data_IF_653697041542
#
_entry.id   IF_653697041542
#
_cell.length_a   1.000
_cell.length_b   1.000
_cell.length_c   1.000
_cell.angle_alpha   90.00
_cell.angle_beta   90.00
_cell.angle_gamma   90.00
#
_symmetry.space_group_name_H-M   'P 1'
#
loop_
_entity.id
_entity.type
_entity.pdbx_description
1 polymer ?
#
# COMPACT_ATOMS: atom_id res chain seq x y z
N UNK A 1 -36.67 8.59 21.22
CA UNK A 1 -35.07 8.20 20.58
C UNK A 1 -34.91 7.75 19.47
N UNK A 2 -34.75 7.89 18.37
CA UNK A 2 -34.44 7.72 17.04
C UNK A 2 -32.92 6.66 17.18
N UNK A 3 -32.59 5.64 17.03
CA UNK A 3 -31.22 5.07 16.96
C UNK A 3 -30.37 5.78 15.61
N UNK A 4 -29.97 6.72 15.68
CA UNK A 4 -28.84 6.34 14.58
C UNK A 4 -27.86 5.75 14.64
N UNK A 5 -28.66 4.38 14.08
CA UNK A 5 -26.93 3.61 13.89
C UNK A 5 -26.16 3.98 12.98
N UNK A 6 -25.46 4.46 12.94
CA UNK A 6 -24.01 4.90 12.22
C UNK A 6 -23.29 3.63 11.57
N UNK A 7 -23.86 3.69 10.25
CA UNK A 7 -23.66 2.79 9.41
C UNK A 7 -22.06 2.50 9.31
N UNK A 8 -21.36 1.95 9.96
CA UNK A 8 -20.46 1.85 10.16
C UNK A 8 -19.79 0.37 9.07
N UNK A 9 -20.52 -0.04 8.27
CA UNK A 9 -20.60 -1.28 7.72
C UNK A 9 -20.58 -1.32 6.30
N UNK A 10 -21.20 0.46 5.78
CA UNK A 10 -21.21 0.23 4.16
C UNK A 10 -20.01 -0.60 2.98
N UNK A 11 -20.74 -1.26 2.32
CA UNK A 11 -19.22 -2.14 1.22
C UNK A 11 -19.04 -0.79 0.76
N UNK A 12 -17.82 -1.15 -0.28
CA UNK A 12 -17.54 -0.48 -1.31
C UNK A 12 -17.90 -0.34 -2.32
N UNK A 13 -18.18 1.04 -2.18
CA UNK A 13 -19.95 1.58 -3.31
C UNK A 13 -19.36 1.80 -4.34
N UNK A 14 -17.85 2.99 -4.56
CA UNK A 14 -17.70 3.85 -5.60
C UNK A 14 -16.27 3.26 -5.89
N UNK A 15 -15.66 4.18 -6.43
CA UNK A 15 -15.00 3.80 -7.23
C UNK A 15 -13.60 3.17 -6.44
N UNK A 16 -12.51 2.62 -7.43
CA UNK A 16 -11.39 2.18 -6.41
C UNK A 16 -10.08 3.31 -7.02
N UNK A 17 -9.40 3.90 -6.00
CA UNK A 17 -8.77 4.63 -6.25
C UNK A 17 -7.41 4.70 -5.94
N UNK A 18 -6.44 4.72 -6.56
CA UNK A 18 -4.61 4.39 -6.03
C UNK A 18 -4.30 6.07 -6.08
N UNK A 19 -3.48 6.41 -4.98
CA UNK A 19 -1.74 6.99 -5.15
C UNK A 19 -0.73 6.07 -4.66
N UNK A 20 0.07 6.44 -5.88
CA UNK A 20 1.72 5.54 -5.74
C UNK A 20 2.69 6.20 -6.17
N UNK A 21 2.96 6.49 -4.97
CA UNK A 21 4.77 7.38 -5.53
C UNK A 21 5.97 6.96 -4.94
N UNK A 22 6.60 6.70 -5.68
CA UNK A 22 8.57 6.30 -5.75
C UNK A 22 9.12 7.53 -5.82
N UNK A 23 10.31 7.76 -4.68
CA UNK A 23 11.24 8.36 -4.84
C UNK A 23 12.39 7.52 -4.28
N UNK A 24 13.73 8.03 -5.30
CA UNK A 24 15.00 7.32 -5.21
C UNK A 24 16.17 8.06 -5.53
N UNK A 25 16.04 9.62 -5.91
CA UNK A 25 16.75 10.59 -6.33
C UNK A 25 17.06 11.52 -5.17
N UNK A 26 17.31 10.99 -4.10
CA UNK A 26 17.80 12.13 -2.63
C UNK A 26 18.66 13.03 -3.19
N UNK A 27 18.64 14.46 -3.48
CA UNK A 27 19.71 15.76 -3.39
C UNK A 27 19.99 16.24 -1.97
N UNK A 28 19.64 15.58 -0.63
CA UNK A 28 19.86 15.88 0.18
C UNK A 28 21.27 14.94 0.96
N UNK A 29 22.27 15.80 1.46
CA UNK A 29 23.16 15.13 2.31
C UNK A 29 22.90 14.41 3.30
N UNK A 30 24.08 12.92 3.08
CA UNK A 30 23.21 12.12 3.80
C UNK A 30 22.81 10.63 3.53
N UNK A 31 21.53 10.65 2.67
CA UNK A 31 20.81 10.02 2.08
C UNK A 31 20.98 9.68 0.70
N UNK A 32 21.70 8.18 1.01
CA UNK A 32 21.56 7.64 -0.25
C UNK A 32 20.36 7.66 -1.50
N UNK A 33 21.11 7.61 -2.42
CA UNK A 33 20.12 7.16 -3.79
C UNK A 33 19.86 5.47 -3.39
N UNK A 34 18.63 5.29 -3.97
CA UNK A 34 17.48 3.97 -4.03
C UNK A 34 17.29 3.45 -5.17
N UNK A 35 17.78 2.06 -5.73
CA UNK A 35 17.44 1.76 -6.80
C UNK A 35 15.97 1.41 -7.31
N UNK A 36 15.53 1.08 -6.80
CA UNK A 36 14.02 0.14 -6.60
C UNK A 36 12.63 0.56 -6.54
N UNK A 37 12.57 2.09 -6.26
CA UNK A 37 11.50 2.58 -5.76
C UNK A 37 10.80 2.77 -7.02
N UNK A 38 11.58 3.63 -8.79
CA UNK A 38 10.95 3.81 -9.98
C UNK A 38 10.44 2.08 -10.20
N UNK A 39 10.69 1.12 -10.35
CA UNK A 39 10.30 -0.36 -10.52
C UNK A 39 9.21 -0.52 -9.77
N UNK A 40 9.58 -0.67 -8.59
CA UNK A 40 8.52 -0.70 -7.79
C UNK A 40 7.00 0.34 -7.97
N UNK A 41 7.25 1.48 -7.88
CA UNK A 41 6.18 2.23 -8.43
C UNK A 41 4.91 1.73 -9.50
N UNK A 42 5.90 1.82 -10.93
CA UNK A 42 5.35 1.55 -11.86
C UNK A 42 4.91 -0.25 -12.19
N UNK A 43 5.66 -0.81 -11.82
CA UNK A 43 4.84 -2.12 -11.77
C UNK A 43 3.74 -2.05 -10.45
N UNK A 44 3.50 -1.45 -9.56
CA UNK A 44 2.46 -1.13 -8.88
C UNK A 44 1.61 -0.88 -9.30
N UNK A 45 1.74 0.09 -10.26
CA UNK A 45 0.69 1.19 -11.08
C UNK A 45 -0.08 0.17 -11.63
N UNK A 46 0.79 -0.70 -12.81
CA UNK A 46 0.21 -1.32 -13.43
C UNK A 46 -0.51 -2.88 -13.06
N UNK A 47 -0.08 -3.51 -11.88
CA UNK A 47 -0.78 -4.44 -11.52
C UNK A 47 -2.63 -3.81 -10.81
N UNK A 48 -2.43 -2.43 -10.47
CA UNK A 48 -3.62 -1.91 -9.65
C UNK A 48 -4.57 -1.46 -10.49
N UNK A 49 -3.98 -1.13 -12.26
CA UNK A 49 -4.75 -0.49 -13.50
C UNK A 49 -5.49 -2.05 -13.59
N UNK A 50 -4.59 -2.73 -13.62
CA UNK A 50 -5.32 -4.35 -14.12
C UNK A 50 -6.49 -4.63 -13.05
N UNK A 51 -6.15 -4.64 -11.67
CA UNK A 51 -7.69 -4.86 -10.69
C UNK A 51 -8.69 -3.77 -10.64
N UNK A 52 -8.37 -2.99 -11.66
CA UNK A 52 -9.64 -1.52 -11.39
C UNK A 52 -9.48 -0.55 -10.79
N UNK A 53 -8.25 -0.37 -10.65
CA UNK A 53 -8.22 1.22 -10.27
C UNK A 53 -7.63 2.24 -10.66
N UNK A 54 -7.99 3.19 -10.56
CA UNK A 54 -7.54 4.65 -11.36
C UNK A 54 -6.43 4.88 -10.64
N UNK A 55 -5.48 4.93 -11.16
CA UNK A 55 -3.95 5.52 -10.36
C UNK A 55 -3.72 6.47 -10.65
N UNK A 56 -3.32 7.43 -9.84
CA UNK A 56 -1.84 8.05 -9.73
C UNK A 56 -0.61 8.09 -9.76
N UNK A 57 -0.13 8.10 -10.74
CA UNK A 57 1.21 7.65 -10.02
C UNK A 57 2.41 8.83 -10.16
N UNK A 58 2.96 9.10 -8.92
CA UNK A 58 4.10 10.25 -8.76
C UNK A 58 5.80 9.67 -8.73
N UNK A 59 6.35 9.92 -9.93
CA UNK A 59 7.79 9.90 -9.33
C UNK A 59 8.82 10.63 -9.20
N UNK A 60 9.74 10.51 -8.19
CA UNK A 60 10.96 11.38 -7.57
C UNK A 60 10.46 12.64 -7.37
N UNK A 61 9.33 12.65 -6.74
CA UNK A 61 8.73 14.16 -6.32
C UNK A 61 9.86 14.67 -5.21
N UNK A 62 10.03 16.25 -5.41
CA UNK A 62 10.32 17.16 -4.67
C UNK A 62 9.63 17.17 -3.04
N UNK A 63 9.77 17.41 -1.72
CA UNK A 63 9.05 17.26 -0.93
C UNK A 63 7.29 18.10 -1.15
N UNK A 64 7.31 19.70 -1.67
CA UNK A 64 6.56 20.27 -1.60
C UNK A 64 5.42 19.75 -2.96
N UNK A 65 6.43 18.92 -3.60
CA UNK A 65 5.62 18.44 -5.00
C UNK A 65 4.21 17.18 -4.11
N UNK A 66 5.33 16.41 -3.15
CA UNK A 66 4.66 15.44 -2.52
C UNK A 66 3.51 15.87 -1.89
N UNK A 67 3.34 17.04 -1.25
CA UNK A 67 2.28 17.78 -0.14
C UNK A 67 1.09 18.09 -1.58
N UNK A 68 1.70 18.59 -2.33
CA UNK A 68 0.53 18.60 -3.47
C UNK A 68 0.18 17.86 -3.88
N UNK A 69 0.34 16.48 -4.47
CA UNK A 69 0.09 15.58 -4.91
C UNK A 69 -0.85 14.80 -4.37
N UNK A 70 -0.52 15.07 -3.09
CA UNK A 70 -1.40 14.24 -1.45
C UNK A 70 -2.99 15.33 -1.69
N UNK A 71 -2.73 16.71 -1.99
CA UNK A 71 -3.76 17.21 -1.42
C UNK A 71 -4.71 17.29 -2.81
N UNK A 72 -4.17 17.06 -3.79
CA UNK A 72 -4.57 17.00 -5.29
C UNK A 72 -5.91 15.82 -5.50
N UNK A 73 -4.66 14.74 -5.07
CA UNK A 73 -5.27 13.41 -5.19
C UNK A 73 -6.98 12.95 -3.94
N UNK A 74 -6.40 13.81 -2.83
CA UNK A 74 -7.68 13.69 -1.93
C UNK A 74 -8.98 14.62 -2.93
N UNK A 75 -8.96 15.61 -3.30
CA UNK A 75 -9.38 16.10 -3.92
C UNK A 75 -10.97 15.00 -4.48
N UNK A 76 -9.93 14.38 -5.14
CA UNK A 76 -10.70 13.42 -6.40
C UNK A 76 -11.91 11.94 -5.13
N UNK A 77 -11.30 12.01 -3.92
CA UNK A 77 -12.05 10.92 -3.31
C UNK A 77 -12.93 11.49 -2.65
N UNK A 78 -14.14 10.46 -2.74
CA UNK A 78 -16.02 10.76 -2.54
C UNK A 78 -15.83 9.48 -1.58
N UNK A 79 -17.67 9.48 -0.70
CA UNK A 79 -17.87 8.44 0.60
C UNK A 79 -18.13 7.02 -0.52
N UNK A 80 -17.37 6.30 0.01
CA UNK A 80 -17.42 5.32 -0.82
C UNK A 80 -16.59 4.45 -1.32
N UNK A 81 -15.56 5.23 -1.50
CA UNK A 81 -14.48 4.77 -2.53
C UNK A 81 -13.66 4.15 -2.13
N UNK A 82 -13.19 2.90 -2.41
CA UNK A 82 -11.88 2.38 -2.04
C UNK A 82 -10.39 2.92 -2.36
N UNK A 83 -9.79 3.45 -1.16
CA UNK A 83 -8.47 4.08 -1.49
C UNK A 83 -7.34 3.37 -1.21
N UNK A 84 -6.22 3.36 -2.09
CA UNK A 84 -5.41 2.75 -1.70
C UNK A 84 -3.80 3.76 -2.10
N UNK A 85 -3.08 3.67 -1.07
CA UNK A 85 -1.96 4.39 -1.26
C UNK A 85 -0.72 3.49 -0.78
N UNK A 86 0.24 3.78 -2.27
CA UNK A 86 1.14 2.85 -1.95
C UNK A 86 3.06 3.69 -2.07
N UNK A 87 3.56 4.03 -1.15
CA UNK A 87 4.64 4.94 -1.49
C UNK A 87 6.14 3.31 -1.34
N UNK A 88 7.05 4.11 -2.16
CA UNK A 88 8.67 3.29 -1.99
C UNK A 88 9.84 4.35 -2.16
N UNK A 89 10.55 4.36 -1.16
CA UNK A 89 11.53 5.14 -0.71
C UNK A 89 11.98 5.40 0.47
N UNK A 90 13.04 6.02 0.94
CA UNK A 90 13.26 6.49 2.12
C UNK A 90 12.09 6.14 3.42
N UNK A 91 12.31 6.11 4.06
CA UNK A 91 11.05 6.28 5.38
C UNK A 91 11.62 6.24 6.66
N UNK A 92 11.43 7.03 7.56
CA UNK A 92 12.06 7.11 9.33
C UNK A 92 10.66 7.20 10.05
N UNK A 93 10.32 6.25 10.57
CA UNK A 93 9.10 5.79 11.83
C UNK A 93 10.13 6.42 12.75
N UNK A 94 9.06 8.04 13.02
CA UNK A 94 9.53 7.88 14.34
C UNK A 94 8.62 7.60 15.88
N UNK A 95 7.52 7.42 15.57
CA UNK A 95 6.25 6.92 16.60
C UNK A 95 5.56 5.95 15.98
N UNK A 96 4.94 5.00 16.67
CA UNK A 96 3.60 3.61 16.56
C UNK A 96 2.82 4.28 15.92
N UNK A 97 2.20 4.08 13.93
CA UNK A 97 1.13 4.59 13.62
C UNK A 97 -0.07 3.32 13.77
N UNK A 98 -0.65 3.44 14.50
CA UNK A 98 -2.42 2.95 14.31
C UNK A 98 -2.92 3.29 13.39
N UNK A 99 -4.24 2.37 12.68
CA UNK A 99 -4.68 2.38 11.48
C UNK A 99 -5.89 3.20 12.45
N UNK A 100 -6.72 3.47 12.05
CA UNK A 100 -7.81 4.37 12.12
C UNK A 100 -9.42 3.36 12.14
N UNK A 101 -10.41 3.50 12.44
CA UNK A 101 -11.43 2.90 11.91
C UNK A 101 -11.75 2.95 10.33
N UNK A 102 -11.76 1.83 9.67
CA UNK A 102 -12.17 2.08 8.34
C UNK A 102 -10.62 1.89 7.68
N UNK A 103 -9.45 1.77 8.13
CA UNK A 103 -8.32 1.86 7.63
C UNK A 103 -7.39 0.75 7.98
N UNK A 104 -6.28 -0.14 6.71
CA UNK A 104 -5.11 -0.50 7.29
C UNK A 104 -3.93 -0.43 6.81
N UNK A 105 -2.58 -0.53 7.08
CA UNK A 105 -1.79 0.10 7.13
C UNK A 105 -0.48 -1.02 7.10
N UNK A 106 0.14 -1.38 5.57
CA UNK A 106 1.13 -2.01 5.91
C UNK A 106 1.99 -1.82 5.41
N UNK A 107 3.03 -2.05 6.54
CA UNK A 107 4.75 -1.90 6.81
C UNK A 107 5.82 -2.75 5.53
N UNK A 108 6.28 -2.90 5.22
CA UNK A 108 7.75 -3.61 4.62
C UNK A 108 8.59 -4.25 5.41
N UNK A 109 8.82 -3.72 6.77
CA UNK A 109 9.55 -4.07 7.49
C UNK A 109 8.50 -3.16 9.32
N UNK A 110 9.12 -4.43 10.02
CA UNK A 110 8.47 -3.75 11.39
C UNK A 110 9.64 -3.03 11.98
N UNK A 111 8.58 -2.10 13.20
CA UNK A 111 8.98 -0.44 13.60
C UNK A 111 10.21 -0.76 14.28
N UNK A 112 11.63 0.37 13.67
CA UNK A 112 12.76 0.44 13.78
C UNK A 112 13.84 -0.76 12.77
N UNK A 113 13.18 -1.18 12.01
CA UNK A 113 13.70 -2.49 10.99
C UNK A 113 13.80 -1.64 10.02
N UNK A 114 14.79 -2.41 8.94
CA UNK A 114 14.95 -2.20 7.73
C UNK A 114 14.47 -2.82 6.48
N UNK A 115 13.59 -2.11 5.48
CA UNK A 115 13.28 -2.97 4.68
C UNK A 115 14.43 -3.00 3.22
N UNK A 116 14.42 -4.42 2.92
CA UNK A 116 15.69 -5.01 1.79
C UNK A 116 15.32 -3.99 0.68
N UNK A 117 16.45 -3.28 0.42
CA UNK A 117 15.99 -2.86 -1.08
C UNK A 117 15.96 -3.83 -2.18
N UNK A 118 16.64 -5.19 -2.02
CA UNK A 118 16.45 -6.51 -2.88
C UNK A 118 17.84 -6.17 -4.09
N UNK A 119 19.14 -6.43 -3.56
CA UNK A 119 20.02 -6.36 -4.16
C UNK A 119 20.21 -7.47 -5.27
N UNK A 120 20.77 -6.83 -6.79
CA UNK A 120 20.74 -6.97 -7.87
C UNK A 120 18.95 -7.41 -8.39
N UNK A 121 18.13 -6.88 -7.71
CA UNK A 121 16.81 -7.48 -8.13
C UNK A 121 15.95 -6.48 -9.15
N UNK A 122 15.05 -6.52 -9.40
CA UNK A 122 13.97 -5.81 -10.32
C UNK A 122 13.64 -4.71 -8.92
N UNK A 123 12.78 -5.24 -8.21
CA UNK A 123 11.94 -4.81 -7.03
C UNK A 123 12.39 -4.90 -5.74
N UNK A 124 11.90 -3.99 -4.76
CA UNK A 124 12.40 -4.26 -3.51
C UNK A 124 11.68 -5.70 -2.81
N UNK A 125 11.99 -5.76 -1.85
CA UNK A 125 11.70 -7.56 -1.24
C UNK A 125 10.43 -7.31 -1.30
N UNK A 126 9.66 -6.74 -0.56
CA UNK A 126 8.19 -6.07 -0.14
C UNK A 126 7.28 -6.62 -1.45
N UNK A 127 7.55 -5.50 -2.25
CA UNK A 127 7.23 -4.88 -3.65
C UNK A 127 6.86 -6.52 -4.34
N UNK A 128 8.26 -7.23 -4.63
CA UNK A 128 8.25 -8.47 -5.44
C UNK A 128 7.00 -9.10 -4.82
N UNK A 129 7.36 -9.54 -3.51
CA UNK A 129 6.06 -10.66 -3.25
C UNK A 129 4.67 -9.56 -3.14
N UNK A 130 4.27 -8.41 -3.08
CA UNK A 130 3.30 -8.02 -3.44
C UNK A 130 2.33 -8.44 -4.40
N UNK A 131 3.16 -7.86 -5.72
CA UNK A 131 3.17 -7.90 -6.74
C UNK A 131 2.50 -9.80 -7.30
N UNK A 132 2.98 -10.40 -6.99
CA UNK A 132 2.97 -12.13 -6.71
C UNK A 132 1.38 -12.43 -6.59
N UNK A 133 1.19 -11.07 -5.16
CA UNK A 133 -0.16 -12.06 -4.65
C UNK A 133 -1.50 -10.87 -4.59
N UNK A 134 -1.10 -9.75 -5.58
CA UNK A 134 -2.16 -8.81 -5.38
C UNK A 134 -3.38 -9.01 -6.87
N UNK A 135 -3.13 -9.69 -7.87
CA UNK A 135 -4.28 -10.61 -8.69
C UNK A 135 -4.59 -11.21 -7.71
N UNK A 136 -4.31 -11.81 -7.00
CA UNK A 136 -5.36 -13.11 -6.43
C UNK A 136 -6.89 -12.77 -6.45
N UNK A 137 -7.59 -13.24 -6.78
CA UNK A 137 -8.68 -12.85 -7.02
C UNK A 137 -9.70 -13.88 -6.15
N UNK A 138 -10.50 -12.65 -5.57
CA UNK A 138 -11.59 -13.64 -3.99
C UNK A 138 -11.06 -13.60 -3.21
N UNK A 139 -9.61 -13.25 -2.56
CA UNK A 139 -8.93 -13.01 -1.29
C UNK A 139 -8.68 -12.04 -0.73
N UNK A 140 -9.15 -12.23 0.69
CA UNK A 140 -8.96 -10.96 1.27
C UNK A 140 -7.63 -10.59 1.62
N UNK A 141 -7.67 -9.25 1.52
CA UNK A 141 -6.11 -8.41 2.13
C UNK A 141 -5.34 -8.60 2.67
N UNK A 142 -5.96 -9.05 4.41
CA UNK A 142 -5.37 -9.09 5.51
C UNK A 142 -4.64 -10.76 4.72
N UNK A 143 -5.10 -11.78 4.07
CA UNK A 143 -4.80 -12.97 3.70
C UNK A 143 -3.38 -12.98 2.80
N UNK A 144 -3.43 -12.15 1.84
CA UNK A 144 -2.90 -11.92 0.80
C UNK A 144 -1.36 -11.00 1.67
N UNK A 145 -1.49 -9.76 2.21
CA UNK A 145 -0.97 -9.74 3.47
C UNK A 145 0.26 -10.83 3.98
N UNK A 146 -0.80 -11.83 4.39
CA UNK A 146 -0.11 -12.81 5.59
C UNK A 146 0.72 -13.80 4.78
N UNK A 147 0.55 -14.13 3.03
CA UNK A 147 1.17 -14.58 2.31
C UNK A 147 2.41 -14.01 1.56
N UNK A 148 2.54 -12.32 1.67
CA UNK A 148 3.37 -11.78 1.33
C UNK A 148 4.60 -11.47 2.66
N UNK A 149 3.93 -11.53 3.91
CA UNK A 149 4.77 -11.85 4.84
C UNK A 149 5.35 -13.00 5.00
N UNK A 150 4.82 -14.34 4.83
CA UNK A 150 5.33 -15.27 4.85
C UNK A 150 7.10 -15.58 3.95
N UNK A 151 6.58 -15.23 2.91
CA UNK A 151 7.38 -14.94 1.54
C UNK A 151 8.47 -13.64 2.37
N UNK A 152 8.63 -12.70 2.37
CA UNK A 152 9.41 -12.10 2.85
C UNK A 152 10.06 -12.30 3.94
N UNK A 153 9.67 -12.73 5.00
CA UNK A 153 10.45 -13.44 6.03
C UNK A 153 11.25 -14.89 5.58
N UNK A 154 10.97 -15.61 4.51
CA UNK A 154 11.39 -17.06 4.08
C UNK A 154 12.86 -16.32 3.58
N UNK A 155 12.41 -15.65 2.29
CA UNK A 155 13.25 -15.02 1.40
C UNK A 155 14.44 -13.87 1.94
N UNK A 156 14.28 -13.21 3.32
CA UNK A 156 15.18 -12.69 3.72
C UNK A 156 16.20 -13.11 5.06
N UNK A 157 15.61 -15.13 4.79
CA UNK A 157 15.98 -15.21 5.94
C UNK A 157 15.84 -14.83 7.74
N UNK A 158 14.41 -14.65 7.23
CA UNK A 158 13.84 -14.06 9.21
C UNK A 158 14.70 -12.83 9.10
N UNK A 159 14.95 -11.88 8.62
CA UNK A 159 15.56 -10.86 8.64
C UNK A 159 14.68 -9.76 8.41
N UNK A 160 13.67 -9.74 7.60
CA UNK A 160 12.45 -8.50 7.44
C UNK A 160 11.08 -9.26 7.46
N UNK A 161 11.19 -8.43 8.78
CA UNK A 161 9.22 -9.24 9.04
C UNK A 161 8.27 -7.71 8.99
N UNK A 162 8.01 -7.92 7.86
CA UNK A 162 6.44 -6.89 7.21
C UNK A 162 5.43 -6.94 8.22
N UNK A 163 5.30 -5.58 8.68
CA UNK A 163 4.45 -5.04 9.78
C UNK A 163 3.02 -4.86 9.44
N UNK A 164 1.63 -5.06 10.20
CA UNK A 164 0.06 -5.03 9.85
C UNK A 164 -0.61 -4.11 10.84
N UNK A 165 -1.32 -3.01 10.62
CA UNK A 165 -2.25 -1.88 11.33
C UNK A 165 -3.34 -1.98 10.49
N UNK A 166 -4.33 -2.71 11.36
CA UNK A 166 -5.58 -2.51 11.00
C UNK A 166 -6.91 -2.26 11.98
N UNK A 167 -7.79 -1.47 11.33
CA UNK A 167 -8.86 -0.93 11.91
C UNK A 167 -10.10 -1.28 11.23
N UNK A 168 -10.03 -2.18 10.31
CA UNK A 168 -11.61 -2.80 9.14
C UNK A 168 -12.56 -2.70 9.82
N UNK A 169 -13.72 -2.46 9.25
CA UNK A 169 -15.06 -3.19 9.67
C UNK A 169 -15.53 -3.64 9.27
N UNK A 170 -14.99 -4.37 8.16
CA UNK A 170 -15.70 -4.83 6.61
C UNK A 170 -15.40 -6.07 7.38
N UNK A 171 -15.83 -7.14 7.04
CA UNK A 171 -15.77 -8.63 7.06
C UNK A 171 -14.33 -8.84 5.70
N UNK A 172 -14.88 -9.17 4.49
CA UNK A 172 -13.76 -8.98 3.85
C UNK A 172 -13.62 -8.30 3.12
N UNK A 173 -12.46 -7.74 2.80
CA UNK A 173 -11.85 -6.11 1.62
C UNK A 173 -11.59 -7.35 0.38
N UNK A 174 -11.62 -7.11 -0.74
CA UNK A 174 -11.41 -8.00 -2.22
C UNK A 174 -10.49 -6.79 -2.86
N UNK A 175 -9.36 -6.98 -2.98
CA UNK A 175 -9.19 -5.90 -4.40
C UNK A 175 -8.92 -6.33 -5.36
N UNK A 176 -9.27 -7.38 -6.12
CA UNK A 176 -9.48 -8.34 -7.06
C UNK A 176 -10.59 -9.31 -7.02
N UNK A 177 -11.19 -8.71 -8.23
CA UNK A 177 -12.69 -9.84 -8.34
C UNK A 177 -13.36 -9.27 -7.20
N UNK A 178 -14.48 -10.15 -6.85
CA UNK A 178 -16.17 -9.34 -6.14
C UNK A 178 -16.54 -11.06 -5.40
N UNK A 179 -17.07 -11.85 -4.50
CA UNK A 179 -17.58 -12.81 -4.23
C UNK A 179 -18.60 -13.03 -5.07
N UNK A 180 -18.95 -13.92 -6.06
CA UNK A 180 -20.27 -14.07 -6.40
C UNK A 180 -21.23 -14.30 -5.52
N UNK A 181 -21.88 -13.50 -4.81
CA UNK A 181 -23.29 -14.32 -4.35
C UNK A 181 -23.55 -15.69 -4.80
N UNK A 182 -23.91 -16.47 -3.93
CA UNK A 182 -24.50 -17.36 -4.18
C UNK A 182 -25.81 -17.33 -3.90
#
# INVERSE_FOLDING_TARGET
MTSKTTTIDKPVSGQKLALVIGIWDYQNEGVRKLTNPENDAKDITLVLERIGFSVTTNLNLAYWDMAKACDEFRKKIQPGDMVLFYFAGHGKQWNAMDAKVGSLIAFACAPGTIASDGENERNGLFTKYLLKHLETPNEDIRMILADVTKEVMIKSNMKQLPFLSAALTQKNIYLCGQPQSK
#
